data_IF_727977214853
#
_entry.id   IF_727977214853
#
_cell.length_a   1.000
_cell.length_b   1.000
_cell.length_c   1.000
_cell.angle_alpha   90.00
_cell.angle_beta   90.00
_cell.angle_gamma   90.00
#
_symmetry.space_group_name_H-M   'P 1'
#
loop_
_entity.id
_entity.type
_entity.pdbx_description
1 polymer ?
#
# COMPACT_ATOMS: atom_id res chain seq x y z
N UNK A 1 6.07 -60.86 -100.18
CA UNK A 1 5.96 -60.14 -101.21
C UNK A 1 7.53 -59.86 -101.63
N UNK A 2 7.63 -59.99 -103.13
CA UNK A 2 9.58 -59.29 -103.34
C UNK A 2 9.27 -57.68 -103.29
N UNK A 3 10.64 -57.19 -102.55
CA UNK A 3 11.12 -56.22 -102.77
C UNK A 3 11.10 -55.57 -103.92
N UNK A 4 10.94 -54.44 -104.51
CA UNK A 4 11.05 -53.52 -105.39
C UNK A 4 12.72 -53.75 -106.11
N UNK A 5 12.83 -54.04 -106.93
CA UNK A 5 14.62 -54.38 -107.31
C UNK A 5 15.61 -53.88 -107.18
N UNK A 6 14.51 -52.43 -107.38
CA UNK A 6 15.91 -51.10 -106.76
C UNK A 6 15.82 -51.04 -105.26
N UNK A 7 15.33 -51.67 -104.77
CA UNK A 7 15.55 -51.63 -103.23
C UNK A 7 16.08 -52.95 -102.77
N UNK A 8 16.00 -53.57 -103.34
CA UNK A 8 16.61 -55.16 -103.17
C UNK A 8 18.42 -54.76 -103.67
N UNK A 9 18.32 -54.25 -104.75
CA UNK A 9 19.88 -54.27 -105.27
C UNK A 9 20.74 -53.03 -104.54
N UNK A 10 20.24 -51.80 -103.77
CA UNK A 10 20.52 -51.06 -102.85
C UNK A 10 20.95 -51.90 -101.88
N UNK A 11 20.03 -52.74 -101.22
CA UNK A 11 20.29 -53.35 -99.38
C UNK A 11 21.52 -54.74 -100.34
N UNK A 12 21.77 -55.18 -101.19
CA UNK A 12 22.71 -56.14 -101.85
C UNK A 12 24.08 -55.38 -101.77
N UNK A 13 24.08 -54.28 -102.94
CA UNK A 13 25.54 -53.36 -102.85
C UNK A 13 25.61 -52.46 -100.68
N UNK A 14 24.55 -52.25 -100.68
CA UNK A 14 24.93 -52.27 -99.12
C UNK A 14 25.58 -53.12 -98.26
N UNK A 15 24.99 -54.58 -98.32
CA UNK A 15 26.17 -55.03 -98.08
C UNK A 15 27.21 -55.65 -98.40
N UNK A 16 27.52 -55.63 -99.43
CA UNK A 16 28.81 -55.70 -100.56
C UNK A 16 29.93 -54.70 -99.55
N UNK A 17 29.19 -52.95 -99.74
CA UNK A 17 30.32 -51.93 -99.20
C UNK A 17 30.33 -52.17 -97.30
N UNK A 18 29.62 -52.94 -96.86
CA UNK A 18 29.87 -53.01 -95.06
C UNK A 18 31.07 -54.05 -95.37
N UNK A 19 31.33 -54.94 -96.31
CA UNK A 19 32.38 -55.97 -96.51
C UNK A 19 33.31 -55.55 -97.26
N UNK A 20 33.62 -54.50 -97.37
CA UNK A 20 34.38 -53.30 -98.14
C UNK A 20 34.83 -53.65 -99.61
N UNK A 21 34.05 -54.52 -100.66
CA UNK A 21 33.68 -54.33 -102.08
C UNK A 21 32.74 -53.28 -102.76
N UNK A 22 33.66 -53.09 -103.72
CA UNK A 22 33.31 -52.09 -104.64
C UNK A 22 31.34 -52.19 -104.93
N UNK A 23 31.20 -50.76 -105.01
CA UNK A 23 30.14 -50.02 -105.02
C UNK A 23 29.72 -49.61 -106.23
N UNK A 24 28.26 -49.20 -106.71
CA UNK A 24 27.98 -48.58 -108.10
C UNK A 24 28.27 -47.31 -107.48
N UNK A 25 28.37 -46.37 -108.13
CA UNK A 25 28.25 -44.93 -107.77
C UNK A 25 26.90 -44.62 -108.28
N UNK A 26 25.90 -45.32 -108.22
CA UNK A 26 24.61 -44.95 -108.37
C UNK A 26 24.01 -45.03 -106.70
N UNK A 27 24.47 -46.36 -106.08
CA UNK A 27 24.31 -46.42 -104.32
C UNK A 27 25.20 -45.49 -103.81
N UNK A 28 26.27 -44.69 -104.10
CA UNK A 28 26.74 -44.02 -103.21
C UNK A 28 26.62 -42.47 -103.29
N UNK A 29 25.69 -42.22 -104.30
CA UNK A 29 25.24 -41.29 -104.71
C UNK A 29 23.31 -40.78 -103.81
N UNK A 30 23.12 -42.23 -104.05
CA UNK A 30 21.72 -42.06 -102.41
C UNK A 30 22.30 -42.24 -101.62
N UNK A 31 23.48 -42.59 -100.94
CA UNK A 31 23.94 -42.61 -99.61
C UNK A 31 24.17 -41.59 -99.53
N UNK A 32 24.97 -40.54 -100.35
CA UNK A 32 25.34 -39.31 -99.95
C UNK A 32 24.24 -38.36 -99.83
N UNK A 33 23.23 -38.41 -100.78
CA UNK A 33 21.86 -37.82 -100.46
C UNK A 33 21.09 -37.82 -99.34
N UNK A 34 20.76 -39.47 -98.88
CA UNK A 34 20.04 -39.72 -97.70
C UNK A 34 20.95 -39.56 -96.32
N UNK A 35 22.36 -39.23 -96.25
CA UNK A 35 22.95 -38.73 -95.12
C UNK A 35 23.07 -37.13 -94.76
N UNK A 36 22.76 -36.30 -96.27
CA UNK A 36 22.62 -34.94 -96.22
C UNK A 36 21.18 -34.08 -95.56
N UNK A 37 20.05 -34.94 -96.14
CA UNK A 37 18.47 -34.96 -95.62
C UNK A 37 18.53 -35.71 -93.72
N UNK A 38 19.53 -36.47 -93.63
CA UNK A 38 19.90 -36.86 -92.00
C UNK A 38 20.30 -35.37 -91.44
N UNK A 39 21.44 -35.12 -91.91
CA UNK A 39 22.26 -33.99 -91.35
C UNK A 39 21.76 -32.71 -91.57
N UNK A 40 20.66 -32.35 -92.58
CA UNK A 40 19.93 -31.43 -92.48
C UNK A 40 18.81 -31.57 -91.82
N UNK A 41 17.98 -32.62 -91.20
CA UNK A 41 16.97 -32.63 -90.10
C UNK A 41 17.95 -32.73 -89.14
N UNK A 42 18.96 -33.39 -88.63
CA UNK A 42 19.51 -33.30 -86.99
C UNK A 42 19.94 -32.31 -87.02
N UNK A 43 20.18 -30.86 -87.82
CA UNK A 43 20.72 -29.64 -87.77
C UNK A 43 19.73 -28.62 -87.25
N UNK A 44 18.15 -29.04 -88.26
CA UNK A 44 17.17 -28.44 -87.71
C UNK A 44 16.23 -28.63 -86.09
N UNK A 45 16.74 -29.87 -85.83
CA UNK A 45 16.33 -30.21 -84.44
C UNK A 45 17.60 -29.59 -83.22
N UNK A 46 18.38 -29.64 -83.38
CA UNK A 46 19.51 -28.79 -83.03
C UNK A 46 19.18 -27.34 -82.79
N UNK A 47 18.92 -26.63 -83.69
CA UNK A 47 18.51 -25.32 -83.92
C UNK A 47 17.12 -25.21 -83.05
N UNK A 48 16.12 -26.32 -83.04
CA UNK A 48 15.01 -26.08 -82.27
C UNK A 48 15.13 -26.34 -81.07
N UNK A 49 16.14 -27.43 -80.32
CA UNK A 49 16.50 -27.48 -79.24
C UNK A 49 17.25 -25.92 -78.60
N UNK A 50 17.67 -25.44 -79.32
CA UNK A 50 18.60 -24.40 -78.65
C UNK A 50 18.07 -23.57 -78.57
N UNK A 51 16.70 -22.91 -79.22
CA UNK A 51 15.96 -21.79 -79.03
C UNK A 51 14.75 -22.27 -77.90
N UNK A 52 14.73 -23.99 -77.74
CA UNK A 52 13.81 -23.90 -76.19
C UNK A 52 14.81 -23.85 -74.98
N UNK A 53 16.03 -24.02 -74.79
CA UNK A 53 16.65 -24.40 -74.34
C UNK A 53 17.03 -22.47 -73.78
N UNK A 54 17.27 -22.38 -74.50
CA UNK A 54 17.40 -20.26 -73.95
C UNK A 54 16.34 -19.52 -73.84
N UNK A 55 14.63 -20.29 -74.10
CA UNK A 55 13.44 -19.62 -73.80
C UNK A 55 13.52 -20.13 -72.05
N UNK A 56 13.63 -21.63 -71.81
CA UNK A 56 14.03 -22.10 -70.77
C UNK A 56 14.81 -21.27 -69.64
N UNK A 57 15.92 -21.12 -70.18
CA UNK A 57 16.71 -19.80 -69.65
C UNK A 57 16.19 -18.70 -68.81
N UNK A 58 15.76 -17.75 -69.90
CA UNK A 58 14.86 -16.45 -69.84
C UNK A 58 13.65 -16.85 -68.62
N UNK A 59 13.17 -17.77 -68.99
CA UNK A 59 11.87 -18.30 -67.40
C UNK A 59 12.31 -18.29 -66.38
N UNK A 60 13.66 -19.10 -66.43
CA UNK A 60 14.58 -19.14 -64.99
C UNK A 60 14.99 -17.99 -64.71
N UNK A 61 15.97 -17.13 -65.35
CA UNK A 61 16.01 -15.62 -64.47
C UNK A 61 14.77 -15.21 -64.19
N UNK A 62 13.39 -15.00 -65.17
CA UNK A 62 12.37 -13.71 -64.61
C UNK A 62 12.14 -15.15 -63.42
N UNK A 63 12.17 -16.22 -63.05
CA UNK A 63 11.12 -16.50 -61.82
C UNK A 63 12.74 -16.82 -60.63
N UNK A 64 13.90 -16.18 -61.30
CA UNK A 64 15.14 -15.91 -60.38
C UNK A 64 14.56 -14.61 -59.93
N UNK A 65 14.68 -13.86 -60.62
CA UNK A 65 14.94 -12.58 -60.08
C UNK A 65 13.08 -11.82 -59.74
N UNK A 66 12.01 -12.39 -59.80
CA UNK A 66 10.49 -12.55 -58.75
C UNK A 66 10.84 -12.97 -57.78
N UNK A 67 11.53 -14.19 -57.38
CA UNK A 67 12.03 -15.35 -56.25
C UNK A 67 12.90 -14.58 -55.45
N UNK A 68 13.38 -13.49 -55.63
CA UNK A 68 14.56 -12.70 -54.92
C UNK A 68 13.37 -11.42 -54.43
N UNK A 69 12.94 -10.50 -55.59
CA UNK A 69 12.21 -9.67 -55.05
C UNK A 69 11.28 -10.08 -53.91
N UNK A 70 10.54 -11.19 -54.36
CA UNK A 70 9.28 -11.63 -53.46
C UNK A 70 10.09 -11.99 -52.12
N UNK A 71 11.44 -12.49 -51.64
CA UNK A 71 12.08 -12.99 -50.28
C UNK A 71 12.85 -11.71 -50.03
N UNK A 72 13.22 -10.38 -50.88
CA UNK A 72 13.17 -9.17 -49.78
C UNK A 72 12.01 -8.59 -49.21
N UNK A 73 10.92 -8.77 -50.08
CA UNK A 73 9.52 -7.96 -49.59
C UNK A 73 8.97 -8.54 -48.05
N UNK A 74 9.45 -9.69 -48.20
CA UNK A 74 8.82 -10.73 -47.37
C UNK A 74 10.07 -10.52 -45.95
N UNK A 75 11.40 -10.20 -46.22
CA UNK A 75 12.11 -9.96 -44.96
C UNK A 75 11.74 -8.78 -44.46
N UNK A 76 11.60 -7.35 -45.24
CA UNK A 76 10.67 -5.76 -44.61
C UNK A 76 9.98 -6.18 -43.99
N UNK A 77 8.73 -7.23 -44.48
CA UNK A 77 7.41 -7.60 -43.65
C UNK A 77 8.01 -8.07 -42.25
N UNK A 78 8.78 -8.99 -42.20
CA UNK A 78 9.12 -9.77 -40.80
C UNK A 78 9.91 -8.86 -39.92
N UNK A 79 10.49 -7.50 -40.55
CA UNK A 79 11.60 -6.60 -40.03
C UNK A 79 10.66 -5.54 -39.17
N UNK A 80 9.90 -4.86 -40.01
CA UNK A 80 8.53 -4.09 -39.35
C UNK A 80 7.35 -4.93 -38.52
N UNK A 81 6.65 -6.32 -38.30
CA UNK A 81 6.49 -6.95 -37.43
C UNK A 81 7.50 -7.06 -36.33
N UNK A 82 8.72 -7.40 -36.22
CA UNK A 82 9.41 -7.03 -35.30
C UNK A 82 9.32 -6.28 -34.38
N UNK A 83 9.85 -4.88 -35.12
CA UNK A 83 9.57 -3.41 -34.64
C UNK A 83 8.44 -3.43 -34.21
N UNK A 84 6.78 -3.24 -34.65
CA UNK A 84 5.88 -3.37 -34.10
C UNK A 84 6.01 -4.03 -32.89
N UNK A 85 6.22 -5.33 -32.80
CA UNK A 85 6.17 -6.18 -31.74
C UNK A 85 6.88 -5.89 -30.46
N UNK A 86 8.17 -5.52 -30.74
CA UNK A 86 8.83 -4.18 -29.81
C UNK A 86 8.07 -3.58 -29.21
N UNK A 87 7.76 -2.24 -29.90
CA UNK A 87 7.21 -1.43 -29.33
C UNK A 87 6.08 -1.76 -28.44
N UNK A 88 4.82 -2.61 -29.07
CA UNK A 88 4.14 -3.14 -28.20
C UNK A 88 4.57 -3.43 -27.04
N UNK A 89 5.47 -4.59 -27.16
CA UNK A 89 6.50 -4.86 -25.66
C UNK A 89 6.61 -3.67 -24.89
N UNK A 90 7.31 -2.33 -25.26
CA UNK A 90 7.66 -1.38 -24.50
C UNK A 90 5.97 -0.70 -24.09
N UNK A 91 5.34 -0.42 -24.92
CA UNK A 91 4.03 0.07 -24.46
C UNK A 91 3.58 -0.59 -23.28
N UNK A 92 3.03 -1.86 -23.37
CA UNK A 92 2.75 -2.78 -22.43
C UNK A 92 3.63 -2.69 -21.39
N UNK A 93 5.12 -2.42 -20.90
CA UNK A 93 5.85 -2.20 -19.98
C UNK A 93 5.46 -0.82 -19.46
N UNK A 94 5.41 0.18 -19.98
CA UNK A 94 4.87 1.23 -19.61
C UNK A 94 3.43 1.63 -18.96
N UNK A 95 2.26 0.28 -19.29
CA UNK A 95 0.94 0.66 -18.78
C UNK A 95 1.55 0.01 -17.63
N UNK A 96 2.29 -1.29 -17.24
CA UNK A 96 2.35 -2.00 -15.79
C UNK A 96 3.57 -0.95 -15.03
N UNK A 97 4.21 -0.01 -15.32
CA UNK A 97 4.55 0.98 -14.73
C UNK A 97 3.63 2.11 -14.11
N UNK A 98 2.46 2.57 -15.04
CA UNK A 98 1.46 3.63 -15.05
C UNK A 98 0.51 2.49 -13.70
N UNK A 99 0.26 1.60 -14.09
CA UNK A 99 -0.97 0.76 -13.30
C UNK A 99 0.13 0.70 -11.22
N UNK A 100 1.18 0.58 -11.28
CA UNK A 100 2.10 0.37 -9.98
C UNK A 100 1.74 1.91 -9.54
N UNK A 101 1.83 2.79 -10.40
CA UNK A 101 1.81 4.01 -9.53
C UNK A 101 0.80 4.37 -9.44
N UNK A 102 -0.48 3.83 -10.21
CA UNK A 102 -1.48 4.89 -9.66
C UNK A 102 -2.05 4.17 -8.01
N UNK A 103 -1.75 2.61 -7.84
CA UNK A 103 -1.28 2.08 -6.91
C UNK A 103 -0.74 2.56 -5.91
N UNK A 104 0.31 3.09 -5.93
CA UNK A 104 0.94 3.83 -5.00
C UNK A 104 0.04 5.32 -4.68
N UNK A 105 -0.91 5.66 -5.73
CA UNK A 105 -1.01 7.43 -5.51
C UNK A 105 -2.30 6.57 -4.38
N UNK A 106 -3.40 5.72 -4.78
CA UNK A 106 -4.18 5.30 -3.92
C UNK A 106 -4.03 4.59 -2.62
N UNK A 107 -2.80 4.04 -2.65
CA UNK A 107 -2.53 3.55 -1.25
C UNK A 107 -1.84 5.22 -0.55
N UNK A 108 -1.33 6.28 -0.39
CA UNK A 108 -0.66 7.86 0.12
C UNK A 108 -2.16 8.48 -0.04
N UNK A 109 -3.27 8.42 -0.29
CA UNK A 109 -4.54 8.79 -0.32
C UNK A 109 -5.09 8.30 0.82
N UNK A 110 -5.25 6.90 0.80
CA UNK A 110 -5.59 5.74 2.17
C UNK A 110 -4.99 6.36 3.14
N UNK A 111 -3.42 6.72 3.39
CA UNK A 111 -2.61 7.10 4.35
C UNK A 111 -3.00 8.53 5.19
N UNK A 112 -3.21 10.06 3.76
CA UNK A 112 -3.37 10.93 4.24
C UNK A 112 -5.00 11.29 4.66
N UNK A 113 -5.73 10.30 4.52
CA UNK A 113 -7.34 10.30 4.97
C UNK A 113 -7.29 9.90 6.02
N UNK A 114 -6.04 8.53 6.94
CA UNK A 114 -6.01 7.96 7.87
C UNK A 114 -5.12 8.75 9.10
N UNK A 115 -4.39 9.79 8.53
CA UNK A 115 -3.65 10.78 9.20
C UNK A 115 -4.75 11.82 9.61
N UNK A 116 -5.61 12.57 8.28
CA UNK A 116 -6.90 13.46 8.88
C UNK A 116 -7.75 13.09 9.82
N UNK A 117 -8.40 11.55 9.59
CA UNK A 117 -8.89 11.12 10.92
C UNK A 117 -8.24 10.68 12.17
N UNK A 118 -7.03 10.18 12.56
CA UNK A 118 -6.21 10.61 14.03
C UNK A 118 -6.10 11.74 14.05
N UNK A 119 -5.80 13.03 13.69
CA UNK A 119 -5.80 14.10 13.74
C UNK A 119 -7.07 14.80 14.73
N UNK A 120 -7.94 14.48 13.64
CA UNK A 120 -9.17 15.18 14.12
C UNK A 120 -9.88 14.32 15.19
N UNK A 121 -9.41 12.69 15.44
CA UNK A 121 -9.67 12.07 17.16
C UNK A 121 -9.05 12.86 17.95
N UNK A 122 -7.66 12.91 17.97
CA UNK A 122 -6.58 13.86 18.88
C UNK A 122 -7.15 15.33 19.10
N UNK A 123 -7.77 16.06 18.15
CA UNK A 123 -8.48 17.23 18.46
C UNK A 123 -9.69 17.56 19.25
N UNK A 124 -10.33 16.07 18.97
CA UNK A 124 -11.93 16.01 20.21
C UNK A 124 -11.40 16.04 21.09
N UNK A 125 -10.74 14.90 20.98
CA UNK A 125 -10.23 14.85 22.46
C UNK A 125 -9.72 15.93 23.59
N UNK A 126 -8.53 16.60 22.95
CA UNK A 126 -8.06 18.11 23.58
C UNK A 126 -9.80 19.20 23.90
N UNK A 127 -10.21 19.06 23.09
CA UNK A 127 -11.50 19.77 23.15
C UNK A 127 -12.66 19.31 24.34
N UNK A 128 -12.98 18.03 24.51
CA UNK A 128 -13.18 17.39 25.25
C UNK A 128 -12.47 17.70 26.90
N UNK A 129 -11.20 17.48 27.04
CA UNK A 129 -10.59 17.63 28.25
C UNK A 129 -10.90 19.27 28.85
N UNK A 130 -10.73 20.30 27.69
CA UNK A 130 -11.01 21.37 27.68
C UNK A 130 -11.89 21.47 28.55
N UNK A 131 -13.13 21.45 27.61
CA UNK A 131 -14.65 21.51 27.69
C UNK A 131 -15.24 20.73 29.76
N UNK A 132 -14.57 19.47 29.95
CA UNK A 132 -13.93 18.92 31.36
C UNK A 132 -13.24 20.17 32.47
N UNK A 133 -12.18 20.47 32.35
CA UNK A 133 -11.46 22.05 33.02
C UNK A 133 -12.48 23.26 33.33
N UNK A 134 -13.21 23.30 32.01
CA UNK A 134 -13.63 24.44 31.98
C UNK A 134 -14.99 24.06 32.86
N UNK A 135 -15.68 23.37 32.68
CA UNK A 135 -16.79 23.20 33.64
C UNK A 135 -16.24 22.66 35.51
N UNK A 136 -14.97 22.10 35.02
CA UNK A 136 -14.60 22.42 36.86
C UNK A 136 -14.02 23.66 37.54
N UNK A 137 -13.53 24.46 36.10
CA UNK A 137 -12.99 25.69 37.11
C UNK A 137 -14.76 26.48 37.10
N UNK A 138 -15.38 26.27 36.75
CA UNK A 138 -16.93 27.13 36.90
C UNK A 138 -17.60 26.54 37.99
N UNK A 139 -17.37 25.37 38.44
CA UNK A 139 -18.24 24.59 39.84
C UNK A 139 -16.66 25.73 40.71
N UNK A 140 -16.00 25.27 40.73
CA UNK A 140 -14.71 25.67 41.72
C UNK A 140 -14.98 27.37 42.16
N UNK A 141 -15.45 27.69 40.77
CA UNK A 141 -15.90 28.93 41.07
C UNK A 141 -16.97 29.64 41.76
N UNK A 142 -18.25 28.87 41.82
CA UNK A 142 -19.16 28.75 42.17
C UNK A 142 -19.17 28.86 43.86
N UNK A 143 -18.30 27.42 44.22
CA UNK A 143 -18.22 27.52 45.73
C UNK A 143 -17.07 28.55 46.02
N UNK A 144 -16.05 29.20 45.26
CA UNK A 144 -15.26 30.10 45.91
C UNK A 144 -16.27 30.96 46.13
N UNK A 145 -16.97 31.58 45.54
CA UNK A 145 -18.21 32.36 45.88
C UNK A 145 -18.92 32.21 46.67
N UNK A 146 -19.47 30.72 46.86
CA UNK A 146 -20.38 30.79 47.59
C UNK A 146 -20.19 30.79 49.53
N UNK A 147 -18.42 30.25 49.69
CA UNK A 147 -17.58 30.17 51.13
C UNK A 147 -17.42 31.74 51.20
N UNK A 148 -16.84 32.55 50.06
CA UNK A 148 -16.72 34.29 50.39
C UNK A 148 -18.13 35.34 50.79
N UNK A 149 -19.12 34.73 50.24
CA UNK A 149 -20.41 35.11 51.09
C UNK A 149 -20.66 34.91 52.19
N UNK A 150 -20.28 33.27 52.34
CA UNK A 150 -20.50 32.89 54.02
C UNK A 150 -19.76 33.48 55.19
N UNK A 151 -18.33 33.73 54.40
CA UNK A 151 -16.94 34.66 55.10
C UNK A 151 -17.59 35.80 55.92
N UNK A 152 -18.52 36.54 54.66
CA UNK A 152 -18.33 38.13 54.86
C UNK A 152 -19.76 38.20 55.76
N UNK A 153 -20.50 37.14 55.95
CA UNK A 153 -21.53 37.03 56.67
C UNK A 153 -20.94 36.79 58.34
N UNK A 154 -20.45 35.98 58.30
CA UNK A 154 -19.94 35.58 59.19
C UNK A 154 -19.46 36.38 60.07
N UNK A 155 -18.22 37.23 59.42
CA UNK A 155 -18.22 38.63 59.94
C UNK A 155 -18.62 39.58 60.18
N UNK A 156 -20.01 39.82 59.67
CA UNK A 156 -20.72 40.71 60.02
C UNK A 156 -21.52 40.54 61.58
N UNK A 157 -21.15 38.99 61.25
CA UNK A 157 -22.20 38.68 62.74
C UNK A 157 -21.29 38.67 64.43
N UNK A 158 -19.87 38.69 63.73
CA UNK A 158 -18.29 39.05 64.56
C UNK A 158 -18.43 40.40 65.07
N UNK A 159 -18.83 41.23 63.91
CA UNK A 159 -18.68 42.63 64.28
C UNK A 159 -20.20 43.20 64.99
N UNK A 160 -21.67 42.36 65.04
CA UNK A 160 -22.01 42.94 65.90
C UNK A 160 -22.38 41.85 67.15
N UNK A 161 -21.10 40.94 67.23
CA UNK A 161 -21.35 40.55 68.98
C UNK A 161 -20.22 41.63 69.34
N UNK A 162 -19.14 41.49 68.66
CA UNK A 162 -18.40 42.43 69.27
C UNK A 162 -18.93 44.12 69.61
N UNK A 163 -19.66 44.77 69.19
CA UNK A 163 -20.40 45.66 69.77
C UNK A 163 -21.29 45.27 70.66
N UNK A 164 -22.10 44.57 70.42
CA UNK A 164 -22.79 44.00 71.53
C UNK A 164 -22.05 43.84 72.85
N UNK A 165 -20.94 43.11 72.99
CA UNK A 165 -20.30 42.54 73.90
C UNK A 165 -19.38 43.98 74.36
N UNK A 166 -18.69 45.48 73.17
CA UNK A 166 -18.75 46.46 74.02
C UNK A 166 -19.80 47.42 74.85
N UNK A 167 -20.91 47.25 74.77
CA UNK A 167 -22.04 48.11 74.86
C UNK A 167 -22.28 47.56 76.36
N UNK A 168 -21.85 45.62 76.66
CA UNK A 168 -22.55 44.96 77.51
C UNK A 168 -20.64 45.55 78.92
N UNK A 169 -19.84 45.21 77.70
CA UNK A 169 -18.62 45.92 78.94
C UNK A 169 -18.85 47.72 79.51
N UNK A 170 -19.25 48.15 78.80
CA UNK A 170 -19.33 49.77 79.26
C UNK A 170 -20.34 49.63 80.23
N UNK A 171 -21.31 49.00 79.88
CA UNK A 171 -22.60 48.56 81.17
C UNK A 171 -22.51 47.78 82.31
N UNK A 172 -21.27 46.94 82.30
CA UNK A 172 -20.11 46.13 83.59
C UNK A 172 -19.63 47.40 84.19
N UNK A 173 -18.73 48.49 83.34
CA UNK A 173 -17.92 49.41 84.03
C UNK A 173 -18.88 50.47 84.73
N UNK A 174 -20.12 50.56 84.00
CA UNK A 174 -21.08 51.45 84.63
C UNK A 174 -21.61 51.11 85.94
N UNK A 175 -21.83 49.78 85.92
CA UNK A 175 -21.79 48.78 87.20
C UNK A 175 -21.30 49.02 88.50
N UNK A 176 -20.02 48.51 87.82
CA UNK A 176 -18.72 48.60 88.54
C UNK A 176 -18.72 49.69 88.63
N UNK A 177 -18.88 51.01 88.73
CA UNK A 177 -18.71 52.56 88.81
C UNK A 177 -19.70 52.00 90.41
N UNK A 178 -20.77 52.34 89.66
CA UNK A 178 -22.53 52.31 90.66
C UNK A 178 -21.59 51.02 92.11
N UNK A 179 -21.45 50.11 91.69
CA UNK A 179 -20.89 49.24 93.00
C UNK A 179 -19.71 49.96 93.91
N UNK A 180 -19.10 50.39 93.29
CA UNK A 180 -18.17 50.91 93.62
C UNK A 180 -17.89 52.10 94.68
N UNK A 181 -19.54 53.21 94.35
CA UNK A 181 -20.40 54.09 94.90
C UNK A 181 -21.07 53.47 96.04
N UNK A 182 -21.26 51.91 96.10
CA UNK A 182 -22.06 51.52 97.24
C UNK A 182 -21.03 50.13 97.59
N UNK A 183 -20.48 50.50 98.44
CA UNK A 183 -19.87 49.07 99.75
C UNK A 183 -20.35 49.15 100.98
N UNK A 184 -21.11 47.70 100.98
CA UNK A 184 -21.25 46.70 101.86
C UNK A 184 -22.04 45.62 101.78
N UNK A 185 -21.97 44.07 101.91
CA UNK A 185 -22.66 43.15 101.53
C UNK A 185 -21.77 41.68 100.80
N UNK A 186 -21.58 41.41 101.55
CA UNK A 186 -20.93 39.74 101.38
C UNK A 186 -22.26 38.82 100.80
N UNK A 187 -22.17 37.97 100.13
CA UNK A 187 -23.09 36.88 100.42
C UNK A 187 -23.98 37.17 99.17
N UNK A 188 -23.83 35.80 98.26
CA UNK A 188 -24.98 35.20 97.76
C UNK A 188 -24.72 34.06 96.98
N UNK A 189 -24.24 32.66 97.34
CA UNK A 189 -24.23 31.84 96.27
C UNK A 189 -25.72 32.17 95.76
N UNK A 190 -25.66 31.44 94.58
CA UNK A 190 -26.69 32.17 93.41
C UNK A 190 -26.26 31.03 92.41
N UNK A 191 -27.32 29.65 92.14
CA UNK A 191 -27.72 29.31 91.01
C UNK A 191 -27.12 28.95 89.82
N UNK A 192 -26.03 29.02 89.10
CA UNK A 192 -24.98 28.32 88.41
C UNK A 192 -24.91 27.05 88.54
N UNK A 193 -24.74 26.73 89.37
CA UNK A 193 -24.30 25.03 89.34
C UNK A 193 -25.04 23.83 89.00
N UNK A 194 -26.03 24.44 88.56
CA UNK A 194 -27.47 23.25 88.26
C UNK A 194 -27.45 23.54 86.45
N UNK A 195 -26.95 24.55 85.80
CA UNK A 195 -27.17 24.65 84.61
C UNK A 195 -26.02 23.94 83.63
N UNK A 196 -24.83 24.18 84.64
CA UNK A 196 -23.57 23.58 83.86
C UNK A 196 -23.80 21.86 84.05
N UNK A 197 -24.78 21.68 85.40
CA UNK A 197 -24.57 19.82 85.07
C UNK A 197 -25.91 19.23 83.95
N UNK A 198 -26.79 20.33 83.43
CA UNK A 198 -27.40 20.27 82.74
C UNK A 198 -26.45 20.33 80.99
N UNK A 199 -25.68 21.12 80.94
CA UNK A 199 -24.77 21.35 79.70
C UNK A 199 -24.24 20.08 79.49
N UNK A 200 -23.57 19.89 80.78
CA UNK A 200 -22.28 18.53 80.80
C UNK A 200 -23.37 16.98 80.32
N UNK A 201 -24.50 16.82 81.15
CA UNK A 201 -25.45 15.72 81.20
C UNK A 201 -25.78 15.94 78.92
N UNK A 202 -26.33 17.46 78.78
CA UNK A 202 -26.66 17.81 77.19
C UNK A 202 -25.84 17.04 76.03
N UNK A 203 -24.05 17.68 76.68
CA UNK A 203 -22.52 16.92 75.71
C UNK A 203 -22.53 16.04 75.90
N UNK A 204 -22.84 15.23 76.89
CA UNK A 204 -22.62 13.45 77.04
C UNK A 204 -23.88 13.27 76.06
N UNK A 205 -25.21 13.43 75.70
CA UNK A 205 -25.81 13.07 74.99
C UNK A 205 -25.45 13.12 73.77
N UNK A 206 -24.57 14.18 73.24
CA UNK A 206 -24.15 14.96 72.11
C UNK A 206 -23.54 13.74 71.48
N UNK A 207 -22.25 13.55 72.78
CA UNK A 207 -21.16 12.59 72.56
C UNK A 207 -21.65 11.24 71.97
N UNK A 208 -22.85 10.83 72.91
CA UNK A 208 -23.42 9.15 72.61
C UNK A 208 -24.86 9.42 71.19
N UNK A 209 -24.71 10.68 71.01
CA UNK A 209 -25.32 10.25 69.53
C UNK A 209 -24.43 10.33 68.39
N UNK A 210 -22.83 9.80 68.70
CA UNK A 210 -22.57 9.06 67.27
C UNK A 210 -23.09 8.04 66.34
N UNK A 211 -24.37 8.15 66.47
CA UNK A 211 -25.39 7.60 65.45
C UNK A 211 -24.84 7.30 63.72
N UNK A 212 -23.64 8.41 63.86
CA UNK A 212 -22.63 8.62 63.07
C UNK A 212 -21.67 7.17 62.72
N UNK A 213 -21.50 6.74 63.91
CA UNK A 213 -20.86 5.70 64.12
C UNK A 213 -21.05 4.51 63.34
N UNK A 214 -22.37 4.09 63.69
CA UNK A 214 -23.28 3.11 62.99
C UNK A 214 -22.92 3.33 61.38
N UNK A 215 -23.76 3.97 61.30
CA UNK A 215 -24.12 4.34 59.72
C UNK A 215 -22.51 4.49 58.93
N UNK A 216 -21.74 4.91 59.00
CA UNK A 216 -20.27 4.92 59.21
C UNK A 216 -19.70 3.44 58.51
N UNK A 217 -20.02 2.62 59.44
CA UNK A 217 -20.15 1.35 59.75
C UNK A 217 -20.31 0.54 58.79
N UNK A 218 -21.88 0.79 58.09
CA UNK A 218 -22.59 -0.24 57.56
C UNK A 218 -21.97 0.81 55.43
N UNK A 219 -21.76 1.75 55.47
CA UNK A 219 -21.35 2.58 54.16
C UNK A 219 -19.86 2.13 54.32
N UNK A 220 -18.97 1.69 55.15
CA UNK A 220 -17.92 0.89 54.99
C UNK A 220 -17.58 -0.37 54.80
N UNK A 221 -18.71 -1.07 55.23
CA UNK A 221 -18.93 -2.54 55.12
C UNK A 221 -19.53 -2.70 53.41
N UNK A 222 -20.48 -2.03 53.19
CA UNK A 222 -20.86 -2.15 51.34
C UNK A 222 -19.72 -1.52 50.55
N UNK A 223 -18.88 -0.60 50.93
CA UNK A 223 -17.99 -0.42 50.29
C UNK A 223 -16.76 -1.25 49.86
N UNK A 224 -16.49 -2.34 51.15
CA UNK A 224 -15.91 -3.62 50.96
C UNK A 224 -16.20 -4.76 50.35
N UNK A 225 -17.51 -4.99 50.09
CA UNK A 225 -18.15 -5.43 49.63
C UNK A 225 -18.03 -5.28 47.96
N UNK A 226 -18.30 -3.96 47.42
CA UNK A 226 -18.28 -3.22 46.33
C UNK A 226 -16.99 -3.62 45.72
N UNK A 227 -15.54 -3.17 46.45
CA UNK A 227 -14.09 -3.37 46.14
C UNK A 227 -14.22 -4.68 46.19
N UNK A 228 -14.30 -5.44 46.39
CA UNK A 228 -14.28 -7.48 46.43
C UNK A 228 -14.84 -7.95 44.70
N UNK A 229 -16.02 -7.47 44.90
CA UNK A 229 -16.62 -7.66 43.53
C UNK A 229 -16.29 -6.96 42.07
N UNK A 230 -15.93 -5.90 42.16
CA UNK A 230 -14.68 -4.99 41.53
C UNK A 230 -13.25 -5.88 40.96
N UNK A 231 -12.94 -6.33 42.49
CA UNK A 231 -11.90 -7.06 41.97
C UNK A 231 -11.83 -8.34 41.16
N UNK A 232 -12.92 -9.24 41.33
CA UNK A 232 -13.54 -10.21 40.82
C UNK A 232 -13.78 -9.84 39.71
N UNK A 233 -14.35 -8.65 39.40
CA UNK A 233 -14.73 -8.73 37.75
C UNK A 233 -13.35 -8.11 36.86
N UNK A 234 -12.64 -7.60 37.71
CA UNK A 234 -11.10 -6.83 36.97
C UNK A 234 -10.38 -8.59 36.68
N UNK A 235 -10.12 -9.69 37.72
CA UNK A 235 -9.46 -10.99 37.50
C UNK A 235 -10.33 -11.11 36.45
N UNK A 236 -11.52 -11.32 36.31
CA UNK A 236 -12.57 -12.11 35.22
C UNK A 236 -11.63 -11.24 33.78
N UNK A 237 -12.00 -10.68 33.92
CA UNK A 237 -11.85 -9.33 32.58
C UNK A 237 -10.21 -9.41 32.07
N UNK A 238 -9.36 -9.89 33.23
CA UNK A 238 -7.61 -10.11 32.43
C UNK A 238 -8.01 -11.42 32.26
N UNK A 239 -8.40 -11.68 33.00
CA UNK A 239 -8.32 -13.58 31.85
C UNK A 239 -9.69 -13.83 30.57
N UNK A 240 -10.08 -13.45 30.51
CA UNK A 240 -11.09 -12.73 29.12
C UNK A 240 -10.05 -12.29 28.38
N UNK A 241 -9.37 -11.28 28.77
CA UNK A 241 -7.96 -10.62 27.66
C UNK A 241 -7.30 -11.78 27.05
N UNK A 242 -6.58 -12.40 28.34
CA UNK A 242 -5.35 -13.27 27.78
C UNK A 242 -5.78 -14.50 26.85
N UNK A 243 -7.29 -15.57 27.29
CA UNK A 243 -8.24 -15.42 26.64
C UNK A 243 -8.04 -15.46 24.86
N UNK A 244 -8.98 -14.19 24.65
CA UNK A 244 -8.76 -13.57 23.54
C UNK A 244 -7.46 -12.85 22.85
N UNK A 245 -6.00 -12.80 23.44
CA UNK A 245 -5.01 -12.43 23.24
C UNK A 245 -4.51 -14.38 22.39
N UNK A 246 -4.71 -15.13 23.54
CA UNK A 246 -4.52 -17.13 22.57
C UNK A 246 -5.25 -17.28 21.08
N UNK A 247 -6.63 -16.54 21.01
CA UNK A 247 -7.50 -16.75 20.02
C UNK A 247 -6.74 -16.26 19.36
N UNK A 248 -6.65 -14.72 19.28
CA UNK A 248 -5.47 -13.82 18.14
C UNK A 248 -4.57 -14.55 17.58
N UNK A 249 -3.56 -15.29 18.52
CA UNK A 249 -2.54 -15.86 18.01
C UNK A 249 -2.54 -17.06 17.18
N UNK A 250 -3.38 -17.67 17.63
CA UNK A 250 -4.18 -19.15 16.66
C UNK A 250 -4.20 -18.46 15.18
N UNK A 251 -5.37 -17.60 15.46
CA UNK A 251 -5.75 -16.87 13.74
C UNK A 251 -5.05 -16.20 13.28
N UNK A 252 -3.43 -15.85 13.63
CA UNK A 252 -2.19 -15.24 13.05
C UNK A 252 -1.55 -16.34 12.61
N UNK A 253 -1.90 -17.34 13.36
CA UNK A 253 -0.91 -18.53 12.94
C UNK A 253 -1.46 -19.21 11.34
N UNK A 254 -2.79 -19.42 11.53
CA UNK A 254 -3.63 -19.63 10.99
C UNK A 254 -3.59 -18.87 9.14
N UNK A 255 -3.73 -17.29 9.67
CA UNK A 255 -3.43 -16.96 8.54
C UNK A 255 -2.38 -16.86 7.71
N UNK A 256 -1.27 -16.72 8.50
CA UNK A 256 -0.08 -17.23 7.93
C UNK A 256 -0.38 -18.29 7.06
N UNK A 257 -0.18 -19.39 7.65
CA UNK A 257 -0.31 -20.24 6.70
C UNK A 257 -1.11 -20.29 5.43
N UNK A 258 -2.09 -20.22 5.25
CA UNK A 258 -3.01 -19.90 4.14
C UNK A 258 -2.39 -18.71 3.26
N UNK A 259 -1.25 -17.54 3.44
CA UNK A 259 -0.81 -16.73 2.78
C UNK A 259 0.34 -17.49 2.30
N UNK A 260 1.13 -18.36 2.80
CA UNK A 260 1.89 -19.29 2.35
C UNK A 260 1.50 -20.47 1.43
N UNK A 261 0.46 -20.80 1.66
CA UNK A 261 -0.20 -21.78 0.57
C UNK A 261 -0.75 -21.01 -0.45
N UNK A 262 -1.34 -19.76 -0.87
CA UNK A 262 -1.21 -18.49 -1.78
C UNK A 262 -0.73 -18.80 -2.48
N UNK A 263 0.79 -18.42 -1.66
CA UNK A 263 2.22 -18.05 -2.56
C UNK A 263 2.57 -19.35 -3.17
N UNK A 264 2.91 -20.47 -2.60
CA UNK A 264 2.92 -21.62 -3.11
C UNK A 264 1.96 -21.86 -4.88
N UNK A 265 0.49 -21.68 -4.30
CA UNK A 265 -0.86 -22.43 -5.39
C UNK A 265 -0.25 -21.22 -6.86
N UNK A 266 0.32 -19.93 -6.61
CA UNK A 266 0.80 -19.19 -7.41
C UNK A 266 1.82 -19.29 -8.05
N UNK A 267 2.88 -20.13 -7.61
CA UNK A 267 4.69 -20.25 -7.96
C UNK A 267 4.28 -21.30 -8.32
N UNK A 268 3.18 -22.39 -8.41
CA UNK A 268 3.00 -23.95 -9.09
C UNK A 268 2.01 -23.23 -10.36
N UNK A 269 1.23 -22.20 -10.31
CA UNK A 269 0.63 -21.75 -11.86
C UNK A 269 1.54 -21.53 -12.49
N UNK A 270 2.76 -20.74 -12.21
CA UNK A 270 3.70 -20.19 -13.38
C UNK A 270 4.74 -21.22 -14.20
N UNK A 271 4.50 -22.12 -14.12
CA UNK A 271 5.17 -23.50 -14.74
C UNK A 271 4.35 -23.99 -16.39
N UNK A 272 4.58 -22.79 -17.25
CA UNK A 272 4.13 -23.46 -18.59
C UNK A 272 4.86 -22.37 -19.90
N UNK A 273 6.18 -22.43 -19.84
CA UNK A 273 6.94 -21.05 -20.57
C UNK A 273 8.43 -21.41 -20.43
N UNK A 274 8.83 -22.69 -21.18
CA UNK A 274 10.60 -22.91 -21.21
C UNK A 274 11.23 -21.53 -22.14
N UNK A 275 12.48 -21.13 -22.09
CA UNK A 275 13.76 -20.90 -22.87
C UNK A 275 14.46 -19.83 -22.01
N UNK A 276 15.21 -20.99 -21.61
CA UNK A 276 16.94 -20.80 -22.43
C UNK A 276 17.51 -19.51 -22.99
N UNK A 277 18.78 -19.17 -22.01
CA UNK A 277 20.24 -18.62 -22.14
C UNK A 277 20.41 -17.78 -23.41
N UNK A 278 21.06 -16.77 -23.18
CA UNK A 278 22.79 -16.89 -23.85
C UNK A 278 22.87 -15.29 -23.14
N UNK A 279 24.48 -15.38 -22.79
CA UNK A 279 25.55 -14.41 -22.19
C UNK A 279 25.96 -13.53 -23.64
N UNK A 280 26.40 -12.30 -23.50
CA UNK A 280 27.33 -11.61 -24.13
C UNK A 280 27.57 -10.26 -23.76
N UNK A 281 29.28 -9.90 -23.58
CA UNK A 281 29.70 -8.87 -23.32
C UNK A 281 29.51 -8.15 -24.22
N UNK A 282 29.59 -6.70 -24.00
CA UNK A 282 29.90 -5.12 -25.09
C UNK A 282 30.36 -4.14 -24.20
N UNK A 283 31.60 -3.90 -23.83
CA UNK A 283 32.16 -2.22 -23.47
C UNK A 283 31.31 -0.76 -24.69
N UNK A 284 31.02 -0.15 -23.84
CA UNK A 284 30.89 1.30 -24.67
C UNK A 284 30.87 2.33 -23.26
N UNK A 285 32.00 3.53 -22.61
CA UNK A 285 32.38 4.65 -23.52
C UNK A 285 31.66 5.62 -22.26
N UNK A 286 31.96 6.56 -21.38
CA UNK A 286 31.72 7.64 -20.97
C UNK A 286 31.88 8.91 -21.66
N UNK A 287 30.74 9.85 -21.77
CA UNK A 287 30.88 11.53 -21.98
C UNK A 287 29.94 12.11 -21.15
N UNK A 288 30.27 13.22 -20.22
CA UNK A 288 30.02 14.23 -19.73
C UNK A 288 28.67 15.16 -20.43
N UNK A 289 27.81 15.25 -19.68
CA UNK A 289 26.80 16.48 -19.90
C UNK A 289 26.91 17.67 -19.28
N UNK A 290 26.38 18.75 -20.96
CA UNK A 290 26.43 20.04 -20.51
C UNK A 290 25.14 20.54 -20.39
N UNK A 291 24.46 21.20 -18.97
CA UNK A 291 23.49 21.68 -19.81
C UNK A 291 22.96 22.55 -20.37
N UNK A 292 21.34 22.78 -20.35
CA UNK A 292 20.88 23.95 -20.94
C UNK A 292 19.41 23.69 -21.08
N UNK A 293 18.09 24.18 -20.88
CA UNK A 293 16.63 24.84 -20.85
C UNK A 293 15.61 23.58 -21.78
N UNK A 294 14.40 24.20 -21.77
CA UNK A 294 13.45 23.80 -20.32
C UNK A 294 12.97 22.28 -20.61
N UNK A 295 12.57 21.52 -19.40
CA UNK A 295 11.31 20.73 -19.42
C UNK A 295 10.56 20.34 -20.59
N UNK A 296 10.53 20.08 -21.48
CA UNK A 296 9.62 18.82 -22.13
C UNK A 296 9.35 18.12 -21.42
N UNK A 297 8.30 17.44 -20.65
CA UNK A 297 8.11 15.82 -19.86
C UNK A 297 8.23 15.47 -21.22
N UNK A 298 9.55 14.47 -21.08
CA UNK A 298 10.35 13.38 -21.54
C UNK A 298 9.73 11.89 -20.81
N UNK A 299 8.38 11.34 -21.27
CA UNK A 299 7.99 10.30 -20.71
C UNK A 299 9.12 9.28 -20.86
N UNK A 300 10.07 9.03 -21.65
CA UNK A 300 10.96 8.30 -21.95
C UNK A 300 12.19 8.08 -21.08
N UNK A 301 11.81 8.99 -20.00
CA UNK A 301 13.22 8.62 -18.46
C UNK A 301 12.30 7.99 -17.81
N UNK A 302 13.12 6.63 -17.90
CA UNK A 302 13.17 5.06 -16.18
C UNK A 302 13.71 6.45 -15.01
N UNK A 303 13.00 7.01 -14.95
CA UNK A 303 12.55 7.58 -13.60
C UNK A 303 12.47 6.99 -12.62
N UNK A 304 13.38 5.86 -11.50
CA UNK A 304 13.11 4.98 -10.66
C UNK A 304 11.70 5.20 -9.65
N UNK A 305 11.42 4.05 -9.76
CA UNK A 305 9.85 4.27 -8.75
C UNK A 305 9.98 4.67 -7.47
N UNK A 306 8.95 6.23 -7.49
CA UNK A 306 8.82 6.79 -6.05
C UNK A 306 8.68 5.40 -4.92
N UNK A 307 9.23 6.16 -3.60
CA UNK A 307 9.31 5.48 -2.78
C UNK A 307 7.76 5.86 -2.01
N UNK A 308 7.06 4.94 -1.41
CA UNK A 308 5.16 5.70 -0.89
C UNK A 308 5.98 6.11 0.05
N UNK A 309 4.66 7.05 0.41
CA UNK A 309 4.70 8.11 1.94
C UNK A 309 4.81 7.29 3.25
N UNK A 310 6.09 7.33 3.74
CA UNK A 310 6.38 6.91 5.33
C UNK A 310 5.42 7.93 6.41
N UNK A 311 4.99 6.81 6.74
CA UNK A 311 4.18 7.41 8.03
C UNK A 311 5.00 8.18 8.75
N UNK A 312 4.36 9.52 8.79
CA UNK A 312 4.81 10.43 9.44
C UNK A 312 4.88 10.50 11.34
N UNK A 313 6.87 10.58 11.63
CA UNK A 313 6.86 10.24 12.95
C UNK A 313 6.07 10.76 13.72
N UNK A 314 5.61 10.72 15.25
CA UNK A 314 4.99 11.27 15.77
C UNK A 314 5.51 12.27 16.38
N UNK A 315 5.76 13.62 16.53
CA UNK A 315 6.02 14.93 17.17
C UNK A 315 5.60 15.14 18.30
N UNK A 316 6.22 14.22 18.91
CA UNK A 316 5.91 13.83 20.54
C UNK A 316 6.16 15.25 20.91
N UNK A 317 5.59 16.03 21.58
CA UNK A 317 6.24 17.36 22.20
C UNK A 317 7.48 17.26 22.93
N UNK A 318 7.55 15.88 23.55
CA UNK A 318 8.74 15.17 24.70
C UNK A 318 10.64 15.27 24.00
N UNK A 319 10.33 15.16 22.60
CA UNK A 319 11.50 14.92 21.88
C UNK A 319 12.26 16.44 21.56
N UNK A 320 12.08 17.22 22.22
CA UNK A 320 12.62 18.34 21.69
C UNK A 320 14.00 18.97 23.04
N UNK A 321 13.77 17.98 24.15
CA UNK A 321 15.07 18.04 25.14
C UNK A 321 16.25 16.82 25.15
N UNK A 322 17.16 17.35 23.81
CA UNK A 322 18.13 16.70 23.62
C UNK A 322 18.92 17.31 22.50
N UNK A 323 18.85 18.19 22.17
CA UNK A 323 20.34 18.80 21.25
C UNK A 323 20.74 20.01 21.65
N UNK A 324 21.76 19.99 22.57
CA UNK A 324 23.03 20.78 23.05
C UNK A 324 23.64 20.82 21.76
#
# INVERSE_FOLDING_TARGET
MALPPETDEYIRESIEQSLGLQVSTKTLQLKLLASEDSRRRLQNEVFQLHDRLRERDERLELSKSEASMNAQALRKFVEEKEAMSKKYAELLAQCSNWEDECALYHRDQELLEAFGNEADERARSFEARVREVEEEMKKLSEELLFYKREAEVCSEKEARAAEELRVLHEKVVELERLRSQGYNGEGAICGQCTVLKKDNEDLQSRLSGTISSIALAAEIESLTKDKENLKFNLSRAEEEVTLLSEQCNMLDEENKKLQNQLYKEREHQGHGGKQSSVSAKGKRKASLKVDGTPRAIDFNGSEPPRKPLSPLQYNSPDSRICKK
#
